data_IF_262747318977
#
_entry.id   IF_262747318977
#
_cell.length_a   1.000
_cell.length_b   1.000
_cell.length_c   1.000
_cell.angle_alpha   90.00
_cell.angle_beta   90.00
_cell.angle_gamma   90.00
#
_symmetry.space_group_name_H-M   'P 1'
#
loop_
_entity.id
_entity.type
_entity.pdbx_description
1 polymer ?
#
# COMPACT_ATOMS: atom_id res chain seq x y z
N UNK A 1 -5.32 -3.81 17.73
CA UNK A 1 -5.65 -3.03 16.94
C UNK A 1 -4.31 -2.21 16.77
N UNK A 2 -3.39 -2.96 15.18
CA UNK A 2 -2.30 -2.04 15.25
C UNK A 2 -2.02 -1.41 13.64
N UNK A 3 -2.07 0.04 13.39
CA UNK A 3 -1.86 0.70 12.12
C UNK A 3 -0.14 0.73 12.43
N UNK A 4 0.46 0.33 11.06
CA UNK A 4 1.86 0.74 10.96
C UNK A 4 1.93 2.39 10.80
N UNK A 5 2.38 3.12 11.95
CA UNK A 5 2.39 4.91 11.00
C UNK A 5 4.04 5.22 12.07
N UNK A 6 5.00 4.91 10.94
CA UNK A 6 6.53 5.37 11.84
C UNK A 6 6.71 7.05 11.74
N UNK A 7 6.79 6.66 13.15
CA UNK A 7 7.29 8.28 13.98
C UNK A 7 8.72 8.96 13.57
N UNK A 8 9.06 9.90 12.57
CA UNK A 8 10.44 10.72 12.95
C UNK A 8 11.16 10.87 14.34
N UNK A 9 12.14 9.91 13.98
CA UNK A 9 13.26 9.91 14.84
C UNK A 9 13.53 11.36 15.28
N UNK A 10 13.25 12.39 14.44
CA UNK A 10 13.95 13.39 14.80
C UNK A 10 13.25 15.11 15.63
N UNK A 11 11.83 14.42 15.07
CA UNK A 11 10.54 15.66 15.33
C UNK A 11 9.62 14.71 16.59
N UNK A 12 9.26 13.44 15.94
CA UNK A 12 8.31 13.01 16.44
C UNK A 12 7.28 12.90 16.12
N UNK A 13 7.56 14.01 14.50
CA UNK A 13 6.14 13.70 13.68
C UNK A 13 5.95 12.55 12.91
N UNK A 14 4.95 12.67 11.46
CA UNK A 14 4.92 11.46 10.79
C UNK A 14 5.59 11.56 9.48
N UNK A 15 5.79 10.36 9.48
CA UNK A 15 6.51 9.97 8.17
C UNK A 15 5.56 9.47 7.31
N UNK A 16 5.69 10.11 6.00
CA UNK A 16 4.90 9.83 4.32
C UNK A 16 6.00 9.06 3.46
N UNK A 17 5.15 8.20 3.03
CA UNK A 17 6.09 7.56 1.77
C UNK A 17 6.75 8.58 0.78
N UNK A 18 7.28 8.44 0.02
CA UNK A 18 8.07 9.52 -1.00
C UNK A 18 8.65 8.65 -2.06
N UNK A 19 7.76 8.45 -2.95
CA UNK A 19 7.92 7.27 -4.28
C UNK A 19 9.35 8.12 -5.02
N UNK A 20 9.58 8.87 -5.02
CA UNK A 20 10.83 9.61 -5.82
C UNK A 20 11.66 9.43 -5.25
N UNK A 21 11.56 9.74 -3.95
CA UNK A 21 13.13 9.14 -3.12
C UNK A 21 13.09 7.67 -2.42
N UNK A 22 11.95 7.28 -3.36
CA UNK A 22 12.14 5.40 -2.20
C UNK A 22 12.35 5.65 -0.88
N UNK A 23 11.70 6.51 -0.18
CA UNK A 23 12.22 6.48 0.94
C UNK A 23 10.62 7.64 1.71
N UNK A 24 11.13 7.36 3.35
CA UNK A 24 10.61 8.55 4.15
C UNK A 24 10.58 9.44 4.21
N UNK A 25 9.71 10.74 3.90
CA UNK A 25 9.65 12.34 3.78
C UNK A 25 9.07 12.73 5.24
N UNK A 26 9.91 13.90 5.84
CA UNK A 26 8.84 14.18 7.67
C UNK A 26 8.33 15.77 6.68
N UNK A 27 7.03 15.68 6.85
CA UNK A 27 6.65 17.23 6.42
C UNK A 27 7.02 17.89 7.55
N UNK A 28 7.65 17.83 8.82
CA UNK A 28 7.36 18.95 9.67
C UNK A 28 8.98 19.51 9.89
N UNK A 29 10.11 18.30 9.98
CA UNK A 29 11.45 18.93 10.16
C UNK A 29 12.30 18.62 8.78
N UNK A 30 11.28 18.13 7.46
CA UNK A 30 12.48 17.76 6.34
C UNK A 30 13.22 16.89 5.84
N UNK A 31 13.30 16.04 7.03
CA UNK A 31 14.40 14.88 7.00
C UNK A 31 13.68 14.46 6.03
N UNK A 32 14.43 13.84 5.08
CA UNK A 32 14.12 12.46 4.73
C UNK A 32 15.05 10.86 5.45
N UNK A 33 14.33 9.81 5.43
CA UNK A 33 14.73 8.94 5.89
C UNK A 33 14.60 7.15 4.33
N UNK A 34 15.84 6.77 4.42
CA UNK A 34 15.55 4.81 3.99
C UNK A 34 15.02 3.85 4.40
N UNK A 35 14.57 3.17 4.44
CA UNK A 35 13.94 1.92 4.91
C UNK A 35 14.93 2.05 5.29
N UNK A 36 15.83 1.64 5.31
CA UNK A 36 16.79 0.53 6.03
C UNK A 36 17.81 1.48 7.48
N UNK A 37 17.72 2.74 7.13
CA UNK A 37 17.95 3.78 8.06
C UNK A 37 16.89 3.80 9.38
N UNK A 38 15.15 3.61 8.65
CA UNK A 38 14.58 3.69 9.69
C UNK A 38 14.39 2.93 10.45
N UNK A 39 14.32 1.32 9.74
CA UNK A 39 14.93 0.21 10.48
C UNK A 39 15.88 0.04 11.79
N UNK A 40 17.01 0.73 11.42
CA UNK A 40 17.91 0.78 12.32
C UNK A 40 18.09 1.81 13.59
N UNK A 41 17.17 2.79 12.74
CA UNK A 41 16.93 3.73 14.45
C UNK A 41 16.01 3.79 15.33
N UNK A 42 14.34 2.92 14.36
CA UNK A 42 13.64 2.35 15.31
C UNK A 42 13.83 1.32 16.17
N UNK A 43 14.69 0.37 15.92
CA UNK A 43 15.43 -0.71 16.08
C UNK A 43 14.29 -1.29 17.50
N UNK A 44 13.89 -1.91 17.25
CA UNK A 44 13.23 -2.96 18.58
C UNK A 44 11.82 -2.39 19.16
N UNK A 45 11.43 -0.96 18.61
CA UNK A 45 10.01 -0.74 19.39
C UNK A 45 9.20 -1.45 18.19
N UNK A 46 9.09 -2.80 17.92
CA UNK A 46 7.87 -3.85 17.90
C UNK A 46 7.19 -3.59 19.48
N UNK A 47 6.97 -2.85 20.30
CA UNK A 47 5.82 -2.84 20.94
C UNK A 47 4.62 -3.20 20.79
N UNK A 48 4.58 -4.83 20.11
CA UNK A 48 3.33 -5.24 19.64
C UNK A 48 2.71 -5.71 21.56
N UNK A 49 1.78 -4.65 21.82
CA UNK A 49 0.99 -4.69 22.64
C UNK A 49 0.15 -5.71 22.24
N UNK A 50 0.01 -7.16 22.44
CA UNK A 50 -0.63 -7.80 22.47
C UNK A 50 -1.86 -7.90 23.58
N UNK A 51 -2.70 -7.33 23.39
CA UNK A 51 -3.94 -7.38 24.11
C UNK A 51 -4.84 -8.22 23.02
N UNK A 52 -4.63 -9.68 23.82
CA UNK A 52 -5.86 -10.89 23.72
C UNK A 52 -7.30 -10.15 23.92
N UNK A 53 -8.57 -10.21 23.00
CA UNK A 53 -9.79 -10.11 23.53
C UNK A 53 -10.78 -10.28 22.54
N UNK A 54 -11.52 -11.49 23.00
CA UNK A 54 -13.08 -11.50 22.52
C UNK A 54 -13.72 -10.51 21.38
N UNK A 55 -14.34 -11.74 20.22
CA UNK A 55 -15.14 -11.59 19.57
C UNK A 55 -16.61 -10.82 19.74
N UNK A 56 -16.88 -9.28 19.62
CA UNK A 56 -18.13 -8.95 18.93
C UNK A 56 -18.02 -7.81 19.17
N UNK A 57 -18.98 -6.96 18.31
CA UNK A 57 -19.23 -5.44 18.00
C UNK A 57 -18.78 -4.28 18.07
N UNK A 58 -19.14 -3.51 16.81
CA UNK A 58 -18.72 -2.41 16.33
C UNK A 58 -16.97 -1.78 16.61
N UNK A 59 -16.45 -1.62 15.77
CA UNK A 59 -14.97 -1.83 15.63
C UNK A 59 -14.28 -0.15 15.34
N UNK A 60 -14.27 0.27 16.70
CA UNK A 60 -14.35 2.01 16.44
C UNK A 60 -12.49 2.11 15.95
N UNK A 61 -12.45 2.92 14.99
CA UNK A 61 -10.78 2.56 14.95
C UNK A 61 -10.02 3.42 15.34
N UNK A 62 -8.91 4.06 15.71
CA UNK A 62 -8.43 5.27 16.28
C UNK A 62 -7.22 5.12 15.55
N UNK A 63 -7.07 6.47 15.30
CA UNK A 63 -5.70 6.90 14.47
C UNK A 63 -4.49 6.65 15.48
N UNK A 64 -3.28 5.84 15.09
CA UNK A 64 -2.25 5.43 15.64
C UNK A 64 -0.93 7.06 15.82
N UNK A 65 -1.22 8.08 14.84
CA UNK A 65 -0.86 9.58 15.29
C UNK A 65 -1.37 10.63 15.83
N UNK A 66 -2.52 10.45 16.52
CA UNK A 66 -3.31 11.92 16.93
C UNK A 66 -4.64 10.88 18.25
N UNK A 67 -4.86 9.55 17.94
CA UNK A 67 -5.59 8.74 18.80
C UNK A 67 -6.97 9.11 18.55
N UNK A 68 -7.28 9.98 17.43
CA UNK A 68 -8.76 10.14 16.50
C UNK A 68 -9.93 9.31 16.34
N UNK A 69 -10.93 9.16 17.02
CA UNK A 69 -11.66 7.94 16.41
C UNK A 69 -11.84 8.01 14.95
N UNK A 70 -11.67 6.81 14.21
CA UNK A 70 -12.53 7.59 12.90
C UNK A 70 -13.65 5.94 11.97
N UNK A 71 -14.81 6.95 12.00
CA UNK A 71 -15.73 6.32 11.15
C UNK A 71 -15.73 6.34 10.39
N UNK A 72 -15.37 4.43 9.27
CA UNK A 72 -16.02 3.78 8.70
C UNK A 72 -16.54 2.69 8.43
N UNK A 73 -16.63 2.41 7.33
CA UNK A 73 -17.70 1.39 6.72
C UNK A 73 -17.18 -0.02 6.87
N UNK A 74 -17.51 -0.76 6.60
CA UNK A 74 -17.17 -2.58 7.02
C UNK A 74 -16.21 -3.02 6.03
N UNK A 75 -15.96 -2.02 4.90
CA UNK A 75 -14.89 -2.72 3.50
C UNK A 75 -14.04 -1.93 3.39
N UNK A 76 -13.68 -0.62 4.16
CA UNK A 76 -12.78 0.02 3.63
C UNK A 76 -11.70 -0.16 4.62
N UNK A 77 -10.65 -0.37 3.88
CA UNK A 77 -9.56 -1.70 4.19
C UNK A 77 -8.32 -0.29 4.11
N UNK A 78 -8.38 0.79 3.75
CA UNK A 78 -7.44 1.98 3.94
C UNK A 78 -8.45 3.48 4.03
N UNK A 79 -7.95 4.27 5.18
CA UNK A 79 -8.91 5.41 5.28
C UNK A 79 -7.61 6.25 5.18
N UNK A 80 -7.96 8.06 5.31
CA UNK A 80 -7.02 8.74 5.57
C UNK A 80 -8.06 9.55 7.60
N UNK A 81 -7.03 10.12 8.14
CA UNK A 81 -7.42 10.30 9.90
C UNK A 81 -8.15 11.87 9.17
N UNK A 82 -9.48 12.48 9.41
CA UNK A 82 -9.75 13.76 9.44
C UNK A 82 -9.22 14.58 9.90
N UNK A 83 -8.57 14.36 10.81
CA UNK A 83 -7.52 15.44 12.29
C UNK A 83 -6.43 15.51 11.60
N UNK A 84 -5.42 14.54 11.25
CA UNK A 84 -3.95 14.79 10.95
C UNK A 84 -3.97 14.18 9.88
N UNK A 85 -4.55 13.85 8.85
CA UNK A 85 -4.48 13.35 7.80
C UNK A 85 -3.58 12.62 7.63
N UNK A 86 -2.95 11.93 8.29
CA UNK A 86 -2.65 10.47 8.64
C UNK A 86 -3.22 9.11 7.71
N UNK A 87 -2.34 8.78 6.64
CA UNK A 87 -3.15 7.29 6.05
C UNK A 87 -3.39 6.69 7.58
N UNK A 88 -4.32 5.93 7.31
CA UNK A 88 -4.41 4.88 8.23
C UNK A 88 -5.08 3.74 7.38
N UNK A 89 -4.31 2.40 8.21
CA UNK A 89 -4.73 1.08 7.33
C UNK A 89 -4.96 -0.10 8.41
N UNK A 90 -6.38 -0.43 8.02
CA UNK A 90 -6.76 -1.30 9.20
C UNK A 90 -7.00 -2.59 9.33
N UNK A 91 -5.85 -2.88 9.95
CA UNK A 91 -4.90 -4.25 9.68
C UNK A 91 -5.95 -5.60 10.20
N UNK A 92 -6.98 -5.08 11.18
CA UNK A 92 -7.87 -6.26 11.49
C UNK A 92 -8.60 -7.05 10.16
N UNK A 93 -8.72 -6.49 9.45
CA UNK A 93 -9.15 -6.58 7.84
C UNK A 93 -8.42 -7.16 7.00
N UNK A 94 -6.81 -7.11 7.08
CA UNK A 94 -6.11 -7.41 6.03
C UNK A 94 -5.05 -8.84 7.04
N UNK A 95 -5.20 -9.08 8.16
CA UNK A 95 -4.79 -10.19 9.10
C UNK A 95 -6.08 -11.13 8.83
N UNK A 96 -5.21 -12.67 8.84
CA UNK A 96 -5.51 -13.79 8.40
C UNK A 96 -5.40 -14.13 7.14
N UNK A 97 -6.00 -15.55 6.50
CA UNK A 97 -5.74 -16.55 5.61
C UNK A 97 -5.19 -15.68 4.38
N UNK A 98 -5.63 -13.87 4.21
CA UNK A 98 -5.50 -13.52 3.05
C UNK A 98 -4.56 -12.42 3.02
N UNK A 99 -3.61 -12.33 4.10
CA UNK A 99 -2.86 -11.23 4.41
C UNK A 99 -1.67 -11.46 3.06
N UNK A 100 -1.10 -10.52 2.32
CA UNK A 100 -0.30 -10.52 1.58
C UNK A 100 0.53 -10.81 2.20
N UNK A 101 1.84 -11.76 1.54
CA UNK A 101 3.23 -11.82 1.78
C UNK A 101 4.05 -10.93 1.21
N UNK A 102 3.83 -10.05 0.19
CA UNK A 102 4.55 -9.02 -0.15
C UNK A 102 3.71 -7.89 -0.18
N UNK A 103 4.68 -6.60 -0.34
CA UNK A 103 3.56 -5.16 -0.65
C UNK A 103 4.41 -4.69 -1.59
N UNK A 104 4.51 -4.06 -2.93
CA UNK A 104 4.92 -3.49 -4.12
C UNK A 104 4.83 -2.19 -3.47
N UNK A 105 6.15 -1.33 -2.92
CA UNK A 105 5.61 0.13 -2.85
C UNK A 105 5.18 0.94 -4.22
N UNK A 106 4.79 2.01 -4.30
CA UNK A 106 4.78 2.79 -5.56
C UNK A 106 5.96 3.25 -5.87
N UNK A 107 6.46 3.26 -7.00
CA UNK A 107 7.33 3.61 -7.45
C UNK A 107 7.00 5.06 -8.61
N UNK A 108 5.63 5.32 -8.87
CA UNK A 108 5.54 6.69 -9.69
C UNK A 108 4.89 7.22 -8.52
N UNK A 109 4.85 8.08 -8.62
CA UNK A 109 4.87 9.62 -7.64
C UNK A 109 3.15 10.22 -8.75
N UNK A 110 1.92 10.80 -7.90
CA UNK A 110 0.58 10.77 -8.73
C UNK A 110 0.95 11.63 -9.47
N UNK A 111 1.83 12.90 -9.51
CA UNK A 111 1.94 14.16 -10.18
C UNK A 111 2.99 13.23 -11.55
N UNK A 112 3.48 12.41 -11.71
CA UNK A 112 4.18 11.94 -12.66
C UNK A 112 3.29 10.91 -13.31
N UNK A 113 1.84 9.97 -12.74
CA UNK A 113 1.15 9.43 -13.08
C UNK A 113 0.47 9.93 -13.72
N UNK A 114 0.10 11.01 -13.53
CA UNK A 114 -0.86 12.39 -14.21
C UNK A 114 -0.76 12.78 -15.31
N UNK A 115 1.15 13.20 -15.70
CA UNK A 115 1.96 14.04 -16.94
C UNK A 115 1.92 12.80 -17.39
N UNK A 116 2.19 11.13 -17.37
CA UNK A 116 2.07 10.02 -18.33
C UNK A 116 0.74 10.22 -18.74
N UNK A 117 -0.01 10.01 -18.47
CA UNK A 117 -1.67 9.93 -18.47
C UNK A 117 -2.32 11.02 -19.72
N UNK A 118 -1.67 12.36 -19.26
CA UNK A 118 -2.17 13.16 -19.56
C UNK A 118 -1.29 13.56 -21.59
N UNK A 119 0.15 12.70 -21.33
CA UNK A 119 0.89 12.79 -22.94
C UNK A 119 0.05 11.71 -23.23
N UNK A 120 -0.14 10.59 -22.80
CA UNK A 120 -1.10 9.16 -23.62
C UNK A 120 -1.92 9.63 -24.25
N UNK A 121 -3.24 10.43 -23.65
CA UNK A 121 -4.74 10.70 -23.62
C UNK A 121 -4.57 11.44 -24.91
N UNK A 122 -3.62 12.56 -25.13
CA UNK A 122 -3.37 13.72 -26.06
C UNK A 122 -3.46 13.10 -27.57
N UNK A 123 -2.93 11.64 -27.53
CA UNK A 123 -2.69 10.97 -28.82
C UNK A 123 -3.99 10.37 -29.35
N UNK A 124 -4.69 10.14 -28.49
CA UNK A 124 -6.44 9.54 -28.78
C UNK A 124 -7.14 10.68 -29.31
N UNK A 125 -6.86 10.43 -30.84
CA UNK A 125 -8.31 11.28 -31.68
C UNK A 125 -9.80 10.93 -31.05
N UNK A 126 -10.20 9.45 -30.61
CA UNK A 126 -11.88 9.70 -30.64
C UNK A 126 -12.00 8.99 -28.71
N UNK A 127 -11.57 9.85 -28.25
CA UNK A 127 -11.58 10.05 -26.88
C UNK A 127 -12.71 11.39 -26.06
N UNK A 128 -13.58 11.01 -25.59
CA UNK A 128 -14.07 12.09 -25.14
C UNK A 128 -14.10 13.33 -24.63
N UNK A 129 -13.76 14.63 -24.34
CA UNK A 129 -13.26 15.73 -23.68
C UNK A 129 -13.34 15.57 -22.01
N UNK A 130 -14.44 14.92 -21.94
CA UNK A 130 -15.14 14.62 -19.96
C UNK A 130 -14.20 13.92 -19.61
N UNK A 131 -13.21 12.51 -20.78
CA UNK A 131 -12.55 11.60 -19.69
C UNK A 131 -11.83 12.01 -19.05
N UNK A 132 -11.27 13.03 -19.71
CA UNK A 132 -9.54 13.63 -19.13
C UNK A 132 -9.94 14.99 -18.75
N UNK A 133 -10.88 15.51 -18.70
CA UNK A 133 -11.47 16.39 -17.66
C UNK A 133 -10.49 16.83 -16.65
N UNK A 134 -9.83 18.18 -16.13
CA UNK A 134 -9.13 17.79 -14.51
C UNK A 134 -9.85 16.97 -13.56
N UNK A 135 -11.04 17.60 -13.26
CA UNK A 135 -12.15 16.79 -12.15
C UNK A 135 -11.70 15.20 -12.35
N UNK A 136 -11.39 14.74 -13.53
CA UNK A 136 -11.19 13.01 -13.67
C UNK A 136 -9.79 12.59 -13.67
N UNK A 137 -8.94 13.89 -13.97
CA UNK A 137 -7.09 13.43 -13.48
C UNK A 137 -7.19 13.69 -11.87
N UNK A 138 -7.92 14.83 -11.74
CA UNK A 138 -7.69 14.74 -10.01
C UNK A 138 -8.36 13.16 -9.48
N UNK A 139 -9.45 12.81 -9.44
CA UNK A 139 -9.84 11.86 -8.90
C UNK A 139 -8.58 10.13 -9.26
N UNK A 140 -7.71 10.64 -9.85
CA UNK A 140 -7.05 9.72 -9.91
C UNK A 140 -6.51 9.00 -8.50
N UNK A 141 -6.65 7.65 -8.07
CA UNK A 141 -5.97 7.02 -7.27
C UNK A 141 -4.82 5.56 -7.40
N UNK A 142 -3.99 5.60 -6.52
CA UNK A 142 -3.26 4.25 -6.40
C UNK A 142 -3.69 2.99 -5.71
N UNK A 143 -4.15 2.00 -6.88
CA UNK A 143 -5.13 1.10 -5.69
C UNK A 143 -3.96 -0.28 -5.51
N UNK A 144 -3.54 -0.93 -4.89
CA UNK A 144 -2.98 -2.14 -4.90
C UNK A 144 -4.25 -3.72 -5.43
N UNK A 145 -3.57 -4.02 -6.43
CA UNK A 145 -4.34 -5.26 -6.80
C UNK A 145 -3.19 -6.80 -6.73
N UNK A 146 -4.72 -7.54 -5.96
CA UNK A 146 -4.08 -8.52 -4.83
C UNK A 146 -3.57 -10.07 -6.28
N UNK A 147 -2.06 -9.99 -6.02
CA UNK A 147 -1.60 -11.08 -7.01
C UNK A 147 -1.46 -12.36 -6.02
N UNK A 148 -1.87 -13.65 -6.74
CA UNK A 148 -0.99 -14.96 -6.23
C UNK A 148 -0.55 -15.15 -7.37
N UNK A 149 1.17 -15.16 -6.38
CA UNK A 149 2.46 -16.33 -6.90
C UNK A 149 2.42 -17.10 -7.04
N UNK A 150 2.24 -17.90 -7.58
CA UNK A 150 2.15 -19.98 -7.58
C UNK A 150 4.34 -20.01 -8.22
N UNK A 151 5.01 -20.55 -7.42
CA UNK A 151 5.84 -20.87 -8.10
C UNK A 151 5.93 -22.36 -7.59
N UNK A 152 6.65 -23.40 -8.53
CA UNK A 152 6.53 -24.71 -8.46
C UNK A 152 7.60 -25.32 -9.53
N UNK A 153 8.26 -25.51 -8.39
CA UNK A 153 9.50 -26.54 -9.23
C UNK A 153 8.83 -28.05 -9.62
N UNK A 154 9.13 -28.32 -10.88
CA UNK A 154 8.47 -30.17 -10.89
C UNK A 154 10.65 -30.88 -11.50
N UNK A 155 10.78 -31.38 -11.26
CA UNK A 155 11.25 -32.58 -11.22
C UNK A 155 10.63 -33.93 -12.12
N UNK A 156 10.95 -34.12 -13.73
CA UNK A 156 9.98 -35.31 -14.34
C UNK A 156 11.30 -35.86 -14.79
N UNK A 157 11.16 -37.69 -14.89
CA UNK A 157 11.82 -38.21 -15.63
C UNK A 157 10.76 -39.21 -16.50
N UNK A 158 11.50 -39.20 -17.71
CA UNK A 158 10.35 -39.78 -18.54
C UNK A 158 10.92 -40.95 -19.70
N UNK A 159 10.28 -42.09 -19.18
CA UNK A 159 10.26 -43.31 -20.09
C UNK A 159 9.28 -43.63 -21.10
N UNK A 160 9.38 -43.32 -22.31
CA UNK A 160 8.81 -43.67 -23.27
C UNK A 160 8.59 -44.87 -24.47
N UNK A 161 8.02 -45.28 -25.02
CA UNK A 161 8.56 -45.99 -26.25
C UNK A 161 7.58 -45.44 -27.55
N UNK A 162 8.55 -45.31 -28.43
CA UNK A 162 8.35 -44.59 -29.72
C UNK A 162 7.99 -45.53 -30.66
N UNK A 163 6.55 -45.57 -31.71
CA UNK A 163 6.02 -46.04 -33.23
C UNK A 163 6.18 -45.41 -34.33
N UNK A 164 6.80 -45.90 -34.63
CA UNK A 164 7.20 -44.92 -36.41
C UNK A 164 6.08 -45.42 -36.69
N UNK A 165 4.91 -43.97 -37.31
CA UNK A 165 3.99 -44.17 -38.25
C UNK A 165 4.82 -43.22 -39.31
N UNK A 166 4.86 -44.29 -40.79
CA UNK A 166 5.18 -43.71 -42.18
C UNK A 166 3.49 -43.05 -42.78
N UNK A 167 3.36 -42.08 -42.95
CA UNK A 167 2.34 -41.57 -44.02
C UNK A 167 2.63 -41.62 -45.30
#
# INVERSE_FOLDING_TARGET
MSTIAYKCPNCGGELSFDPDLQGYHCIYCDSNFTQEELMRRLGNQQEVHQETFSSTIARDYYCPNCGAEIVTDENTVASFCYYCQAPVIMRDRVEGRFAPDYVLPFQISRKKAQDIFSNWIKKKRFVPRSFYSKDQIEKMTGVYFPFLLYNATVHADIDAVGTKRTT
#
